data_IF_275178926809
#
_entry.id   IF_275178926809
#
_cell.length_a   1.000
_cell.length_b   1.000
_cell.length_c   1.000
_cell.angle_alpha   90.00
_cell.angle_beta   90.00
_cell.angle_gamma   90.00
#
_symmetry.space_group_name_H-M   'P 1'
#
loop_
_entity.id
_entity.type
_entity.pdbx_description
1 polymer ?
#
# COMPACT_ATOMS: atom_id res chain seq x y z
N UNK A 1 -4.95 1.18 -12.22
CA UNK A 1 -4.01 1.97 -11.80
C UNK A 1 -4.18 3.36 -12.03
N UNK A 2 -4.67 4.17 -10.72
CA UNK A 2 -4.64 5.41 -10.48
C UNK A 2 -3.25 6.26 -10.96
N UNK A 3 -2.24 6.00 -10.49
CA UNK A 3 -0.61 6.98 -10.17
C UNK A 3 -0.11 6.24 -11.72
N UNK A 4 0.61 7.43 -11.40
CA UNK A 4 2.39 7.01 -12.90
C UNK A 4 2.82 5.58 -11.47
N UNK A 5 3.57 5.38 -12.55
CA UNK A 5 4.84 3.77 -12.17
C UNK A 5 5.22 4.09 -10.78
N UNK A 6 5.44 3.05 -9.98
CA UNK A 6 5.78 3.39 -8.80
C UNK A 6 6.97 2.26 -8.62
N UNK A 7 7.83 3.14 -8.31
CA UNK A 7 9.12 2.72 -7.59
C UNK A 7 9.74 3.05 -6.69
N UNK A 8 11.36 2.20 -6.37
CA UNK A 8 11.50 2.34 -5.31
C UNK A 8 12.14 2.97 -4.70
N UNK A 9 11.73 4.69 -4.75
CA UNK A 9 12.13 5.95 -4.36
C UNK A 9 11.08 7.02 -3.60
N UNK A 10 11.43 7.06 -2.55
CA UNK A 10 10.61 7.30 -1.26
C UNK A 10 9.46 8.80 -1.73
N UNK A 11 10.30 9.76 -2.74
CA UNK A 11 9.20 10.28 -3.75
C UNK A 11 8.23 9.88 -4.21
N UNK A 12 8.35 8.60 -4.55
CA UNK A 12 7.16 7.49 -5.45
C UNK A 12 6.15 7.34 -4.49
N UNK A 13 6.89 6.94 -3.68
CA UNK A 13 6.07 6.58 -2.07
C UNK A 13 4.76 7.48 -1.57
N UNK A 14 5.65 8.49 -1.59
CA UNK A 14 5.35 10.02 -0.89
C UNK A 14 4.03 10.27 -1.65
N UNK A 15 4.38 10.17 -2.92
CA UNK A 15 3.07 10.72 -3.86
C UNK A 15 1.61 10.07 -3.81
N UNK A 16 1.77 8.87 -3.48
CA UNK A 16 0.49 7.61 -3.42
C UNK A 16 -0.47 8.36 -2.11
N UNK A 17 0.01 8.72 -1.17
CA UNK A 17 -0.57 9.61 0.30
C UNK A 17 -1.81 10.41 -0.09
N UNK A 18 -1.36 11.35 -1.04
CA UNK A 18 -2.56 12.37 -1.52
C UNK A 18 -3.65 12.20 -2.49
N UNK A 19 -2.85 10.95 -3.16
CA UNK A 19 -3.81 10.10 -4.37
C UNK A 19 -4.69 9.04 -3.07
N UNK A 20 -4.67 8.59 -2.58
CA UNK A 20 -5.11 7.12 -1.32
C UNK A 20 -5.90 8.29 -1.01
N UNK A 21 -5.68 9.53 -0.08
CA UNK A 21 -6.35 10.61 0.78
C UNK A 21 -7.94 10.45 -0.63
N UNK A 22 -7.04 11.12 -1.36
CA UNK A 22 -8.70 11.62 -2.26
C UNK A 22 -9.56 10.91 -3.11
N UNK A 23 -9.06 9.93 -3.36
CA UNK A 23 -9.68 8.72 -3.42
C UNK A 23 -10.74 8.35 -2.29
N UNK A 24 -10.49 8.15 -1.03
CA UNK A 24 -10.95 7.66 0.18
C UNK A 24 -12.14 9.20 0.19
N UNK A 25 -11.76 9.94 0.26
CA UNK A 25 -12.50 11.33 0.80
C UNK A 25 -13.43 11.48 -0.65
N UNK A 26 -13.40 10.87 -2.05
CA UNK A 26 -14.98 10.35 -2.59
C UNK A 26 -15.13 9.85 -3.02
N UNK A 27 -15.17 8.29 -2.02
CA UNK A 27 -15.91 7.42 -1.33
C UNK A 27 -15.53 6.16 -2.41
N UNK A 28 -14.33 6.54 -3.30
CA UNK A 28 -13.72 5.29 -4.14
C UNK A 28 -13.37 4.23 -3.89
N UNK A 29 -13.29 4.08 -2.83
CA UNK A 29 -12.59 2.46 -2.34
C UNK A 29 -13.63 2.10 -2.33
N UNK A 30 -13.38 0.57 -3.05
CA UNK A 30 -14.73 -0.38 -3.09
C UNK A 30 -15.74 0.19 -4.15
N UNK A 31 -15.59 1.29 -5.24
CA UNK A 31 -17.01 1.79 -5.67
C UNK A 31 -17.89 1.26 -6.38
N UNK A 32 -18.87 0.74 -6.80
CA UNK A 32 -19.25 0.06 -7.85
C UNK A 32 -19.36 0.66 -9.13
N UNK A 33 -18.34 -0.49 -9.84
CA UNK A 33 -18.38 -0.55 -11.11
C UNK A 33 -18.68 -1.46 -12.18
N UNK A 34 -18.52 -1.60 -13.22
CA UNK A 34 -18.82 -2.28 -14.19
C UNK A 34 -19.46 -4.22 -14.03
N UNK A 35 -18.17 -4.43 -13.82
CA UNK A 35 -18.29 -6.06 -12.52
C UNK A 35 -18.02 -6.08 -11.60
N UNK A 36 -18.68 -5.31 -10.59
CA UNK A 36 -18.73 -5.20 -9.08
C UNK A 36 -18.02 -4.25 -8.76
N UNK A 37 -17.02 -4.80 -7.46
CA UNK A 37 -16.59 -3.47 -6.68
C UNK A 37 -15.13 -2.60 -7.09
N UNK A 38 -14.82 -1.69 -7.23
CA UNK A 38 -13.82 -1.20 -7.79
C UNK A 38 -12.69 -1.03 -6.72
N UNK A 39 -11.43 -0.83 -7.19
CA UNK A 39 -10.15 -0.62 -6.22
C UNK A 39 -9.09 0.62 -6.31
N UNK A 40 -9.00 1.29 -5.75
CA UNK A 40 -7.45 2.29 -6.17
C UNK A 40 -6.39 1.20 -6.03
N UNK A 41 -6.03 1.05 -7.64
CA UNK A 41 -4.52 0.56 -7.81
C UNK A 41 -3.47 1.41 -8.17
N UNK A 42 -2.91 1.53 -6.86
CA UNK A 42 -1.49 2.50 -6.32
C UNK A 42 -0.28 1.80 -6.90
N UNK A 43 -0.47 0.70 -7.87
CA UNK A 43 0.53 0.23 -8.64
C UNK A 43 1.26 -0.82 -7.77
N UNK A 44 2.40 -1.86 -8.56
CA UNK A 44 2.88 -2.85 -7.84
C UNK A 44 3.48 -2.50 -6.63
N UNK A 45 4.01 -3.46 -5.83
CA UNK A 45 4.75 -2.81 -4.68
C UNK A 45 6.52 -3.49 -5.20
N UNK A 46 7.43 -2.59 -5.27
CA UNK A 46 8.39 -2.60 -5.80
C UNK A 46 9.76 -2.83 -4.84
N UNK A 47 9.73 -4.70 -4.12
CA UNK A 47 10.25 -4.48 -2.88
C UNK A 47 11.01 -6.15 -3.32
N UNK A 48 11.58 -6.18 -2.57
CA UNK A 48 13.15 -7.22 -2.53
C UNK A 48 14.08 -6.67 -3.82
N UNK A 49 13.91 -8.24 -4.60
CA UNK A 49 15.27 -8.24 -5.95
C UNK A 49 14.41 -7.73 -7.33
N UNK A 50 15.08 -6.66 -7.66
CA UNK A 50 14.63 -5.83 -8.60
C UNK A 50 15.44 -5.46 -9.90
N UNK A 51 14.55 -5.41 -11.14
CA UNK A 51 15.74 -4.69 -11.94
C UNK A 51 15.55 -3.03 -12.13
N UNK A 52 16.38 -2.50 -12.79
CA UNK A 52 16.00 -1.34 -12.95
C UNK A 52 14.90 -0.63 -13.99
N UNK A 53 14.45 0.54 -13.49
CA UNK A 53 13.04 1.00 -14.30
C UNK A 53 13.16 0.68 -15.99
N UNK A 54 14.22 1.14 -16.76
CA UNK A 54 14.97 1.08 -18.39
C UNK A 54 14.88 0.33 -18.43
N UNK A 55 15.00 -1.39 -17.84
CA UNK A 55 15.62 -2.40 -18.07
C UNK A 55 14.49 -3.81 -17.89
N UNK A 56 14.67 -4.78 -18.71
CA UNK A 56 13.69 -5.72 -18.71
C UNK A 56 14.77 -6.93 -17.87
N UNK A 57 16.43 -6.39 -18.08
CA UNK A 57 17.02 -7.81 -17.27
C UNK A 57 18.44 -7.75 -16.94
N UNK A 58 18.49 -6.21 -16.75
CA UNK A 58 19.08 -5.87 -15.51
C UNK A 58 19.81 -4.75 -15.80
N UNK A 59 20.57 -4.27 -15.14
CA UNK A 59 21.29 -4.99 -13.31
C UNK A 59 20.47 -5.17 -12.53
N UNK A 60 20.33 -6.38 -12.04
CA UNK A 60 19.47 -6.77 -10.74
C UNK A 60 20.15 -6.12 -9.72
N UNK A 61 19.01 -5.47 -8.71
CA UNK A 61 19.37 -5.15 -7.20
C UNK A 61 18.92 -5.00 -6.81
N UNK A 62 18.57 -5.01 -4.73
CA UNK A 62 17.68 -4.73 -4.33
C UNK A 62 16.88 -3.25 -4.13
N UNK A 63 15.82 -3.67 -3.87
CA UNK A 63 15.33 -2.41 -3.29
C UNK A 63 16.16 -1.79 -2.79
N UNK A 64 15.54 -0.41 -3.05
CA UNK A 64 16.21 1.32 -2.54
C UNK A 64 15.47 1.42 -1.38
N UNK A 65 14.47 1.40 -1.04
CA UNK A 65 13.75 1.30 0.44
C UNK A 65 14.16 1.25 1.37
N UNK A 66 14.49 2.00 2.16
CA UNK A 66 14.69 1.54 3.81
C UNK A 66 13.79 0.67 4.30
N UNK A 67 13.84 -0.05 5.32
CA UNK A 67 12.61 -1.44 5.93
C UNK A 67 11.39 -0.17 6.21
N UNK A 68 11.74 1.13 6.92
CA UNK A 68 10.62 1.54 7.44
C UNK A 68 10.05 2.48 6.18
N UNK A 69 10.11 2.52 5.14
CA UNK A 69 9.80 3.11 4.12
C UNK A 69 8.92 2.06 3.22
N UNK A 70 9.12 0.49 3.54
CA UNK A 70 8.80 -0.59 2.87
C UNK A 70 7.39 -1.11 3.65
N UNK A 71 7.48 -0.98 5.08
CA UNK A 71 6.45 -1.27 5.86
C UNK A 71 5.25 0.11 5.39
N UNK A 72 6.10 1.24 6.01
CA UNK A 72 5.35 2.67 5.01
C UNK A 72 4.40 2.18 3.83
N UNK A 73 4.60 1.92 2.72
CA UNK A 73 3.90 1.49 2.07
C UNK A 73 2.92 0.77 1.86
N UNK A 74 3.59 -0.63 2.54
CA UNK A 74 2.60 -1.83 2.33
C UNK A 74 1.01 -1.74 3.78
N UNK A 75 1.81 -0.72 4.63
CA UNK A 75 0.42 -0.04 5.45
C UNK A 75 -0.27 0.35 4.64
N UNK A 76 -0.15 1.76 3.57
CA UNK A 76 -0.99 2.84 3.09
C UNK A 76 -1.07 1.58 2.18
N UNK A 77 -0.64 0.70 0.90
CA UNK A 77 -1.78 0.05 0.21
C UNK A 77 -2.90 -1.01 0.39
N UNK A 78 -2.26 -1.72 2.05
CA UNK A 78 -3.53 -2.18 3.15
C UNK A 78 -4.38 -1.37 3.58
N UNK A 79 -4.55 -0.09 3.78
CA UNK A 79 -5.09 1.13 3.95
C UNK A 79 -6.03 1.57 2.88
N UNK A 80 -5.42 1.75 1.52
CA UNK A 80 -6.31 2.52 1.19
C UNK A 80 -7.40 0.98 -0.15
N UNK A 81 -7.06 -0.15 0.88
CA UNK A 81 -7.48 -1.37 0.30
C UNK A 81 -6.94 -1.73 -1.52
N UNK A 82 -5.51 -1.30 -1.61
CA UNK A 82 -5.50 -1.48 -3.50
C UNK A 82 -4.50 -2.48 -3.49
N UNK A 83 -4.81 -3.59 -4.44
CA UNK A 83 -4.57 -4.71 -5.35
C UNK A 83 -2.53 -5.43 -5.09
N UNK A 84 -2.23 -6.08 -3.52
CA UNK A 84 -1.46 -6.29 -3.65
C UNK A 84 -0.38 -7.07 -4.26
N UNK A 85 0.28 -6.46 -5.14
CA UNK A 85 1.01 -7.14 -6.26
C UNK A 85 2.17 -7.03 -5.95
N UNK A 86 3.34 -8.10 -5.64
CA UNK A 86 4.85 -8.46 -5.19
C UNK A 86 5.06 -7.90 -6.97
N UNK A 87 6.25 -6.89 -6.74
CA UNK A 87 7.12 -6.98 -8.38
C UNK A 87 8.15 -7.26 -7.98
N UNK A 88 8.52 -7.94 -7.33
CA UNK A 88 10.46 -8.76 -6.82
C UNK A 88 10.37 -10.15 -7.68
N UNK A 89 11.23 -10.57 -7.98
CA UNK A 89 12.01 -12.04 -7.67
C UNK A 89 11.62 -12.70 -6.10
N UNK A 90 10.50 -13.97 -6.62
CA UNK A 90 10.01 -14.26 -5.29
C UNK A 90 11.64 -15.70 -5.36
N UNK A 91 12.15 -15.54 -6.08
CA UNK A 91 12.85 -17.12 -5.25
C UNK A 91 13.88 -16.55 -4.90
N UNK A 92 14.25 -14.80 -4.72
CA UNK A 92 15.41 -14.43 -3.91
C UNK A 92 14.55 -13.39 -2.49
N UNK A 93 13.81 -14.13 -2.10
CA UNK A 93 12.83 -12.97 -1.02
C UNK A 93 13.01 -13.29 0.06
N UNK A 94 13.89 -12.41 0.47
CA UNK A 94 14.59 -12.38 2.41
C UNK A 94 13.42 -12.68 3.61
N UNK A 95 13.50 -12.43 4.76
CA UNK A 95 12.95 -13.29 5.59
C UNK A 95 12.17 -11.72 6.02
N UNK A 96 12.71 -10.49 6.21
CA UNK A 96 11.30 -9.43 6.21
C UNK A 96 10.94 -9.06 5.49
N UNK A 97 10.96 -9.16 4.18
CA UNK A 97 10.16 -8.86 3.24
C UNK A 97 8.92 -9.42 2.89
N UNK A 98 9.26 -11.38 3.21
CA UNK A 98 8.64 -12.28 3.94
C UNK A 98 7.61 -11.98 4.71
N UNK A 99 8.18 -11.56 5.50
CA UNK A 99 7.32 -11.23 6.85
C UNK A 99 6.10 -9.99 6.81
N UNK A 100 6.73 -8.80 5.62
CA UNK A 100 6.11 -8.11 5.55
C UNK A 100 4.63 -8.18 4.18
N UNK A 101 4.74 -8.88 3.38
CA UNK A 101 4.06 -9.48 2.45
C UNK A 101 2.41 -10.58 3.09
N UNK A 102 3.61 -10.94 4.23
CA UNK A 102 2.61 -12.23 4.53
C UNK A 102 2.19 -11.37 5.95
N UNK A 103 2.08 -10.64 6.69
CA UNK A 103 1.61 -9.97 7.63
C UNK A 103 0.04 -10.23 7.92
N UNK A 104 -0.54 -10.97 8.65
CA UNK A 104 -2.04 -11.35 8.75
C UNK A 104 -2.65 -10.04 8.88
N UNK A 105 -2.17 -9.23 9.65
CA UNK A 105 -3.14 -7.92 10.40
C UNK A 105 -3.02 -7.14 8.90
N UNK A 106 -2.12 -6.66 8.24
CA UNK A 106 -2.44 -5.74 7.04
C UNK A 106 -3.26 -6.89 5.81
N UNK A 107 -2.72 -7.78 6.23
CA UNK A 107 -4.19 -8.69 5.01
C UNK A 107 -5.16 -9.02 5.38
N UNK A 108 -5.55 -8.58 6.77
CA UNK A 108 -7.01 -8.66 7.33
C UNK A 108 -7.84 -7.12 7.01
N UNK A 109 -6.33 -5.64 6.85
CA UNK A 109 -7.27 -4.82 6.98
C UNK A 109 -7.49 -4.43 5.63
N UNK A 110 -6.35 -4.79 4.73
CA UNK A 110 -6.69 -4.73 2.88
C UNK A 110 -7.98 -5.54 2.40
N UNK A 111 -8.25 -7.14 3.20
CA UNK A 111 -9.43 -7.57 2.88
C UNK A 111 -10.95 -7.11 3.41
N UNK A 112 -10.71 -7.27 4.74
CA UNK A 112 -12.33 -7.06 5.25
C UNK A 112 -12.50 -6.01 5.91
N UNK A 113 -11.71 -4.61 5.69
CA UNK A 113 -11.41 -3.15 6.55
C UNK A 113 -13.04 -2.45 5.55
N UNK A 114 -13.49 -1.35 6.38
CA UNK A 114 -14.30 -0.56 5.29
C UNK A 114 -14.01 0.91 6.01
N UNK A 115 -14.57 1.91 5.10
CA UNK A 115 -14.63 3.23 5.53
C UNK A 115 -13.03 3.91 5.85
N UNK A 116 -12.29 3.53 5.24
CA UNK A 116 -10.96 3.86 5.70
C UNK A 116 -10.95 5.60 4.96
N UNK A 117 -10.07 6.03 5.57
CA UNK A 117 -10.24 7.83 5.70
C UNK A 117 -9.26 8.24 6.22
N UNK A 118 -8.41 9.01 5.73
CA UNK A 118 -7.70 9.75 6.85
C UNK A 118 -7.94 10.80 7.79
N UNK A 119 -7.33 10.37 9.14
CA UNK A 119 -7.90 11.27 10.23
C UNK A 119 -7.25 12.26 10.15
N UNK A 120 -8.09 13.27 10.39
CA UNK A 120 -8.10 14.66 10.60
C UNK A 120 -7.74 15.30 12.23
N UNK A 121 -7.47 14.18 13.03
CA UNK A 121 -7.42 14.18 14.42
C UNK A 121 -5.91 14.80 14.88
N UNK A 122 -5.69 15.57 15.06
CA UNK A 122 -4.71 16.20 15.42
C UNK A 122 -4.91 17.85 15.99
N UNK A 123 -6.42 17.87 16.82
CA UNK A 123 -6.69 18.73 17.65
C UNK A 123 -7.99 18.69 18.42
N UNK A 124 -7.97 17.44 19.02
CA UNK A 124 -8.81 17.39 19.93
C UNK A 124 -8.11 16.37 20.95
N UNK A 125 -7.47 16.49 21.92
CA UNK A 125 -7.21 15.21 23.38
C UNK A 125 -8.89 15.76 23.75
N UNK A 126 -9.42 14.27 23.46
CA UNK A 126 -10.82 14.43 24.71
C UNK A 126 -10.59 12.98 24.83
N UNK A 127 -10.31 12.24 26.38
CA UNK A 127 -10.05 11.24 27.41
C UNK A 127 -11.19 10.19 26.85
N UNK A 128 -11.45 9.66 25.88
CA UNK A 128 -12.31 8.49 26.11
C UNK A 128 -11.55 7.70 25.27
N UNK A 129 -11.25 6.01 24.93
CA UNK A 129 -10.55 4.76 25.13
C UNK A 129 -11.49 4.91 23.29
N UNK A 130 -11.18 4.74 22.54
CA UNK A 130 -11.99 4.34 20.89
C UNK A 130 -11.63 2.67 20.90
N UNK A 131 -13.33 2.04 21.02
CA UNK A 131 -13.96 0.99 21.55
C UNK A 131 -13.94 0.38 19.85
N UNK A 132 -12.63 0.03 19.21
CA UNK A 132 -12.84 -1.13 17.94
C UNK A 132 -14.13 -1.86 18.15
N UNK A 133 -15.14 -1.30 16.83
CA UNK A 133 -15.99 -2.19 17.20
C UNK A 133 -15.71 -2.90 15.73
N UNK A 134 -15.62 -3.96 16.19
CA UNK A 134 -15.16 -5.24 15.29
C UNK A 134 -17.05 -5.59 15.06
N UNK A 135 -17.50 -5.23 13.16
CA UNK A 135 -18.62 -6.16 13.25
C UNK A 135 -18.17 -7.11 11.94
#
# INVERSE_FOLDING_TARGET
>A
RVTADDWDQWEHVKAHFDVSRDFAAANMIGATGLNGRSWPDLDMLPLGWLSNADSNEGPHRQCNLTIDEQKTQMTLWSMAKSPIMFGGDMRRLDSMTYGLITNPVLLEINSFSSNNHECSCLLSVDHRPPVALIK
#
